data_IF_937158041325
#
_entry.id   IF_937158041325
#
_cell.length_a   1.000
_cell.length_b   1.000
_cell.length_c   1.000
_cell.angle_alpha   90.00
_cell.angle_beta   90.00
_cell.angle_gamma   90.00
#
_symmetry.space_group_name_H-M   'P 1'
#
loop_
_entity.id
_entity.type
_entity.pdbx_description
1 polymer ?
#
# COMPACT_ATOMS: atom_id res chain seq x y z
N UNK A 1 15.21 -0.68 -5.00
CA UNK A 1 14.02 -0.91 -5.79
C UNK A 1 14.01 0.53 -6.02
N UNK A 2 14.58 1.52 -6.48
CA UNK A 2 14.66 2.56 -7.03
C UNK A 2 12.66 3.09 -8.00
N UNK A 3 12.25 2.13 -9.06
CA UNK A 3 11.60 2.27 -9.48
C UNK A 3 10.32 1.95 -8.67
N UNK A 4 10.50 1.52 -8.08
CA UNK A 4 9.14 1.40 -7.06
C UNK A 4 8.98 2.63 -6.55
N UNK A 5 9.70 2.96 -5.39
CA UNK A 5 9.63 4.51 -4.65
C UNK A 5 9.16 5.63 -5.69
N UNK A 6 10.09 5.62 -6.27
CA UNK A 6 10.07 6.54 -7.65
C UNK A 6 8.07 6.54 -8.00
N UNK A 7 8.29 5.48 -8.41
CA UNK A 7 6.30 5.44 -8.68
C UNK A 7 5.65 5.53 -7.65
N UNK A 8 5.79 5.35 -6.18
CA UNK A 8 5.09 5.82 -5.23
C UNK A 8 4.82 7.06 -4.92
N UNK A 9 5.91 7.66 -4.81
CA UNK A 9 6.13 9.18 -4.30
C UNK A 9 5.17 9.77 -5.52
N UNK A 10 5.12 9.46 -7.28
CA UNK A 10 4.90 10.31 -8.24
C UNK A 10 3.25 10.22 -8.53
N UNK A 11 3.07 8.72 -7.67
CA UNK A 11 1.38 8.37 -7.42
C UNK A 11 0.74 8.33 -6.30
N UNK A 12 -0.57 8.74 -6.04
CA UNK A 12 -1.30 9.49 -5.02
C UNK A 12 -2.22 8.43 -4.55
N UNK A 13 -2.20 7.13 -5.66
CA UNK A 13 -3.38 6.19 -5.48
C UNK A 13 -2.44 4.52 -6.33
N UNK A 14 -2.86 3.74 -5.29
CA UNK A 14 -2.35 2.35 -6.14
C UNK A 14 -3.59 1.50 -6.30
N UNK A 15 -3.43 0.16 -6.94
CA UNK A 15 -4.28 -1.22 -6.96
C UNK A 15 -4.06 -1.77 -6.21
N UNK A 16 -4.44 -2.47 -5.15
CA UNK A 16 -4.45 -4.07 -4.52
C UNK A 16 -5.24 -5.14 -5.24
N UNK A 17 -4.49 -6.14 -5.33
CA UNK A 17 -5.12 -7.26 -6.08
C UNK A 17 -5.25 -7.96 -4.37
N UNK A 18 -6.67 -7.80 -3.80
CA UNK A 18 -6.97 -8.03 -2.84
C UNK A 18 -8.49 -9.98 -2.81
N UNK A 19 -8.71 -10.75 -2.00
CA UNK A 19 -9.28 -11.56 -2.17
C UNK A 19 -10.54 -11.01 -2.58
N UNK A 20 -11.18 -10.16 -2.47
CA UNK A 20 -12.77 -9.56 -3.45
C UNK A 20 -12.88 -8.76 -4.28
N UNK A 21 -11.23 -9.16 -5.22
CA UNK A 21 -10.80 -8.32 -6.36
C UNK A 21 -10.10 -7.17 -6.15
N UNK A 22 -9.60 -6.58 -7.09
CA UNK A 22 -8.69 -5.52 -7.31
C UNK A 22 -9.47 -3.98 -6.74
N UNK A 23 -8.81 -3.48 -5.81
CA UNK A 23 -9.07 -2.56 -4.89
C UNK A 23 -8.25 -0.63 -5.38
N UNK A 24 -8.76 0.24 -5.86
CA UNK A 24 -7.84 1.28 -5.97
C UNK A 24 -7.77 2.04 -3.71
N UNK A 25 -6.98 2.35 -3.73
CA UNK A 25 -6.13 2.68 -2.10
C UNK A 25 -5.44 3.70 -2.82
N UNK A 26 -5.83 5.15 -1.88
CA UNK A 26 -4.86 6.29 -1.34
C UNK A 26 -3.40 5.62 -0.35
N UNK A 27 -2.99 6.09 -0.37
CA UNK A 27 -1.40 5.80 0.16
C UNK A 27 -0.56 6.44 0.68
N UNK A 28 0.47 6.45 1.26
CA UNK A 28 2.17 7.41 1.38
C UNK A 28 3.42 6.37 1.39
N UNK A 29 4.11 6.89 0.99
CA UNK A 29 5.52 5.97 0.90
C UNK A 29 6.36 6.41 2.13
N UNK A 30 6.79 6.04 2.98
CA UNK A 30 7.63 6.05 3.89
C UNK A 30 8.48 4.89 4.23
N UNK A 31 9.86 5.42 4.60
CA UNK A 31 10.67 4.67 4.92
C UNK A 31 10.79 3.18 4.43
N UNK A 32 10.83 3.15 2.50
CA UNK A 32 11.30 2.05 2.06
C UNK A 32 9.92 1.57 1.73
N UNK A 33 8.92 1.83 2.43
CA UNK A 33 7.46 1.10 2.59
C UNK A 33 6.49 1.53 2.14
N UNK A 34 5.10 1.15 1.63
CA UNK A 34 3.82 1.87 1.43
C UNK A 34 2.79 1.73 2.52
N UNK A 35 2.45 2.92 2.68
CA UNK A 35 1.10 2.52 4.14
C UNK A 35 0.21 3.05 3.31
N UNK A 36 -1.02 2.09 3.89
CA UNK A 36 -2.21 2.62 3.87
C UNK A 36 -2.85 2.54 5.18
N UNK A 37 -4.36 3.11 5.27
CA UNK A 37 -5.28 2.79 6.48
C UNK A 37 -6.47 2.59 5.66
N UNK A 38 -7.60 1.39 6.29
CA UNK A 38 -8.40 0.67 6.06
C UNK A 38 -9.44 0.50 7.48
N UNK A 39 -10.84 0.86 7.16
CA UNK A 39 -12.19 0.81 8.16
C UNK A 39 -11.97 1.97 8.92
N UNK A 40 -12.90 2.77 9.47
CA UNK A 40 -13.07 3.53 10.80
C UNK A 40 -13.52 4.82 9.74
N UNK A 41 -14.42 4.52 8.67
CA UNK A 41 -14.50 5.63 7.54
C UNK A 41 -13.91 5.91 6.70
N UNK A 42 -12.44 5.20 7.01
CA UNK A 42 -11.69 5.26 5.46
C UNK A 42 -12.06 4.09 4.46
N UNK A 43 -11.09 4.29 3.11
CA UNK A 43 -11.58 3.42 2.39
C UNK A 43 -11.35 1.66 2.87
N UNK A 44 -12.26 1.19 2.19
CA UNK A 44 -12.49 -0.72 2.50
C UNK A 44 -11.13 -1.27 1.56
N UNK A 45 -10.94 -2.08 2.36
CA UNK A 45 -9.90 -3.15 1.71
C UNK A 45 -9.88 -4.41 2.21
N UNK A 46 -11.11 -5.08 1.97
CA UNK A 46 -11.41 -6.21 2.74
C UNK A 46 -10.32 -7.31 2.33
N UNK A 47 -10.11 -8.27 3.55
CA UNK A 47 -9.00 -9.12 3.69
C UNK A 47 -7.75 -8.86 3.51
N UNK A 48 -7.58 -7.17 3.81
CA UNK A 48 -6.15 -7.04 3.39
C UNK A 48 -5.24 -7.27 4.57
N UNK A 49 -6.08 -6.93 5.80
CA UNK A 49 -5.03 -7.04 7.20
C UNK A 49 -5.01 -8.84 7.66
N UNK A 50 -5.50 -9.45 6.98
CA UNK A 50 -5.20 -11.06 6.54
C UNK A 50 -4.16 -11.75 6.11
N UNK A 51 -4.07 -10.97 5.15
CA UNK A 51 -3.05 -11.28 3.90
C UNK A 51 -1.89 -11.55 4.45
N UNK A 52 -0.84 -12.12 3.84
CA UNK A 52 0.84 -11.88 4.41
C UNK A 52 1.12 -11.38 3.01
N UNK A 53 0.30 -11.52 2.21
CA UNK A 53 1.13 -10.67 0.83
C UNK A 53 0.18 -10.15 -0.26
N UNK A 54 0.15 -9.32 -0.93
CA UNK A 54 -0.99 -8.91 -1.83
C UNK A 54 -0.25 -7.99 -3.02
N UNK A 55 -0.74 -8.13 -4.21
CA UNK A 55 0.06 -7.97 -5.65
C UNK A 55 -0.26 -6.34 -5.59
N UNK A 56 0.33 -5.39 -5.77
CA UNK A 56 0.45 -3.90 -6.04
C UNK A 56 0.70 -3.67 -7.26
N UNK A 57 -0.08 -2.48 -8.27
CA UNK A 57 -0.22 -1.77 -9.17
C UNK A 57 -0.15 -0.30 -9.26
N UNK A 58 1.14 0.49 -9.47
CA UNK A 58 1.23 1.63 -9.63
C UNK A 58 1.06 2.18 -11.21
N UNK A 59 0.21 3.06 -11.08
CA UNK A 59 0.12 3.46 -12.40
C UNK A 59 0.49 5.10 -12.44
N UNK A 60 0.57 5.63 -13.54
CA UNK A 60 0.78 7.12 -13.89
C UNK A 60 -0.15 7.79 -13.54
N UNK A 61 0.03 8.89 -12.89
CA UNK A 61 -1.33 9.96 -13.03
C UNK A 61 -1.47 10.43 -14.20
N UNK A 62 -0.75 10.95 -14.96
CA UNK A 62 -0.70 12.20 -16.31
C UNK A 62 -1.86 11.04 -17.36
N UNK A 63 -1.35 9.57 -17.51
CA UNK A 63 -1.59 8.81 -18.58
C UNK A 63 -2.53 7.68 -18.55
N UNK A 64 -2.59 7.27 -16.75
CA UNK A 64 -2.98 6.10 -16.44
C UNK A 64 -1.99 4.86 -16.94
N UNK A 65 -1.40 4.72 -17.65
CA UNK A 65 -0.49 3.57 -18.07
C UNK A 65 -0.20 2.71 -16.94
N UNK A 66 -0.17 1.45 -16.57
CA UNK A 66 0.64 0.69 -15.53
C UNK A 66 2.02 1.10 -15.63
N UNK A 67 2.67 1.97 -14.72
CA UNK A 67 4.11 1.90 -14.35
C UNK A 67 5.21 0.64 -13.71
N UNK A 68 4.24 0.00 -12.77
CA UNK A 68 4.80 -1.39 -12.13
C UNK A 68 4.10 -2.02 -11.11
N UNK A 69 3.93 -3.49 -11.70
CA UNK A 69 3.34 -4.69 -10.89
C UNK A 69 4.50 -5.50 -9.85
N UNK A 70 4.16 -5.71 -8.71
CA UNK A 70 5.27 -6.31 -7.76
C UNK A 70 4.46 -6.77 -6.44
N UNK A 71 4.65 -7.93 -6.05
CA UNK A 71 4.15 -8.57 -4.48
C UNK A 71 4.56 -7.99 -3.47
N UNK A 72 3.69 -7.51 -2.18
CA UNK A 72 4.73 -6.34 -1.42
C UNK A 72 3.85 -7.82 -0.01
N UNK A 73 4.60 -7.42 1.10
CA UNK A 73 4.42 -8.04 2.15
C UNK A 73 3.41 -7.04 2.97
N UNK A 74 2.50 -7.88 3.65
CA UNK A 74 1.71 -7.15 4.74
C UNK A 74 1.87 -7.16 6.01
N UNK A 75 1.67 -6.12 6.83
CA UNK A 75 1.88 -5.84 8.01
C UNK A 75 0.96 -4.73 8.58
N UNK A 76 0.19 -5.32 9.91
CA UNK A 76 -0.34 -4.74 10.57
C UNK A 76 0.44 -3.70 11.63
N UNK A 77 0.38 -2.39 11.72
CA UNK A 77 0.88 -1.72 12.02
C UNK A 77 0.59 -0.61 13.95
N UNK A 78 1.57 -1.51 14.65
CA UNK A 78 1.05 -0.61 15.77
C UNK A 78 1.09 0.54 15.77
N UNK A 79 0.49 1.13 15.77
CA UNK A 79 0.47 2.82 15.26
C UNK A 79 0.97 3.60 16.55
N UNK A 80 1.18 3.08 17.55
CA UNK A 80 1.94 3.68 18.78
C UNK A 80 3.29 3.52 18.88
N UNK A 81 3.68 2.31 18.35
CA UNK A 81 5.28 2.68 17.73
C UNK A 81 5.67 3.04 16.42
N UNK A 82 4.84 3.37 15.96
CA UNK A 82 5.37 3.79 14.12
C UNK A 82 4.71 5.33 13.82
N UNK A 83 4.77 6.24 14.96
CA UNK A 83 4.23 7.46 15.06
C UNK A 83 4.79 8.38 14.01
N UNK A 84 5.93 8.36 13.40
CA UNK A 84 6.19 8.88 12.01
C UNK A 84 5.50 8.64 10.91
N UNK A 85 5.52 7.30 10.62
CA UNK A 85 4.51 6.57 9.49
C UNK A 85 3.02 6.98 9.39
N UNK A 86 2.19 6.99 10.68
CA UNK A 86 0.45 7.35 10.63
C UNK A 86 0.50 8.69 10.91
N UNK A 87 1.63 9.69 11.16
CA UNK A 87 1.95 11.42 10.67
C UNK A 87 2.08 11.53 9.31
N UNK A 88 2.66 11.01 8.68
CA UNK A 88 2.87 10.44 7.35
C UNK A 88 1.64 10.48 6.04
N UNK A 89 1.19 9.50 6.69
CA UNK A 89 -0.16 8.95 6.62
C UNK A 89 -1.15 9.90 6.44
N UNK A 90 -1.37 10.64 7.45
CA UNK A 90 -2.50 11.38 7.91
C UNK A 90 -2.23 12.92 7.03
N UNK A 91 -0.89 13.25 6.68
CA UNK A 91 -0.90 14.50 5.99
C UNK A 91 -1.09 14.46 4.85
N UNK A 92 -1.00 13.19 4.26
CA UNK A 92 -1.82 12.74 2.35
C UNK A 92 -3.26 12.90 2.87
N UNK A 93 -4.16 13.08 3.81
CA UNK A 93 -5.38 12.93 4.17
C UNK A 93 -6.23 14.49 4.26
N UNK A 94 -6.29 14.74 2.70
CA UNK A 94 -6.56 16.53 2.47
C UNK A 94 -7.76 16.14 2.93
N UNK A 95 -9.27 15.31 2.85
CA UNK A 95 -10.12 15.85 2.74
C UNK A 95 -10.85 15.33 3.96
N UNK A 96 -9.98 15.19 4.86
CA UNK A 96 -10.20 14.97 6.98
C UNK A 96 -11.54 15.66 7.08
N UNK A 97 -12.38 14.97 8.11
CA UNK A 97 -13.14 16.03 9.15
C UNK A 97 -12.95 16.60 9.88
N UNK A 98 -11.44 16.34 10.67
CA UNK A 98 -11.28 16.66 11.83
C UNK A 98 -10.16 16.03 11.85
N UNK A 99 -8.87 16.58 11.12
CA UNK A 99 -7.38 16.36 10.94
C UNK A 99 -6.47 16.49 12.13
N UNK A 100 -7.18 17.46 13.02
CA UNK A 100 -6.71 17.14 14.58
C UNK A 100 -6.31 16.03 15.31
N UNK A 101 -7.60 15.69 15.19
CA UNK A 101 -7.46 13.97 15.83
C UNK A 101 -8.13 12.73 15.55
N UNK A 102 -7.35 12.85 13.69
CA UNK A 102 -7.10 11.44 12.94
C UNK A 102 -6.62 10.70 13.41
N UNK A 103 -5.37 10.67 13.92
CA UNK A 103 -4.41 10.17 14.33
C UNK A 103 -5.04 9.20 14.95
N UNK A 104 -5.45 9.42 16.24
CA UNK A 104 -6.44 9.13 17.57
C UNK A 104 -7.61 8.34 16.88
N UNK A 105 -8.17 8.60 15.95
CA UNK A 105 -9.63 8.35 15.85
C UNK A 105 -9.33 6.85 14.47
N UNK A 106 -7.89 7.40 14.05
CA UNK A 106 -7.74 5.76 13.13
C UNK A 106 -7.12 4.81 14.48
N UNK A 107 -6.50 5.07 15.78
CA UNK A 107 -5.87 4.33 16.26
C UNK A 107 -7.19 3.51 17.28
N UNK A 108 -8.17 3.92 17.18
CA UNK A 108 -9.21 3.18 17.93
C UNK A 108 -10.19 2.71 16.81
N UNK A 109 -10.07 2.70 16.07
CA UNK A 109 -11.31 2.59 14.37
C UNK A 109 -11.08 1.92 13.03
N UNK A 110 -9.34 2.51 12.82
CA UNK A 110 -8.82 2.08 11.82
C UNK A 110 -7.74 0.74 12.02
N UNK A 111 -7.31 0.18 10.61
CA UNK A 111 -6.06 -0.28 10.56
C UNK A 111 -5.07 0.47 9.68
N UNK A 112 -3.76 0.74 10.28
CA UNK A 112 -2.49 0.92 9.30
C UNK A 112 -1.99 -0.20 8.83
N UNK A 113 -1.30 -0.31 7.60
CA UNK A 113 -1.00 -1.49 7.41
C UNK A 113 0.11 -0.90 6.41
N UNK A 114 1.48 -1.71 6.55
CA UNK A 114 2.37 -1.59 5.99
C UNK A 114 2.36 -2.45 5.13
N UNK A 115 3.01 -1.74 3.42
CA UNK A 115 3.14 -2.70 2.34
C UNK A 115 4.58 -3.23 1.98
N UNK A 116 5.23 -3.56 2.03
CA UNK A 116 7.02 -4.20 2.23
C UNK A 116 6.98 -4.34 0.72
N UNK A 117 7.70 -3.66 -0.54
CA UNK A 117 7.53 -4.29 -1.63
C UNK A 117 8.65 -5.47 -1.36
N UNK A 118 8.06 -6.41 -2.36
CA UNK A 118 9.26 -7.56 -2.68
C UNK A 118 9.51 -7.49 -3.43
N UNK A 119 11.07 -8.23 -3.97
CA UNK A 119 11.66 -8.78 -5.67
C UNK A 119 10.37 -9.79 -5.96
N UNK A 120 9.94 -9.88 -6.54
CA UNK A 120 9.14 -11.07 -7.50
C UNK A 120 9.82 -11.80 -8.27
N UNK A 121 9.45 -12.94 -7.35
CA UNK A 121 10.39 -14.16 -7.87
C UNK A 121 10.33 -14.42 -9.29
N UNK A 122 11.76 -14.49 -9.78
CA UNK A 122 11.66 -15.07 -11.34
C UNK A 122 11.40 -16.02 -11.14
N UNK A 123 10.71 -16.85 -11.64
CA UNK A 123 10.03 -18.40 -11.75
C UNK A 123 11.08 -18.48 -12.97
N UNK A 124 12.58 -19.01 -12.48
CA UNK A 124 13.26 -19.26 -13.74
C UNK A 124 12.23 -20.71 -14.26
N UNK A 125 11.65 -20.29 -15.50
CA UNK A 125 11.29 -21.72 -15.80
C UNK A 125 12.84 -22.18 -16.12
N UNK A 126 12.70 -23.97 -15.92
CA UNK A 126 14.22 -24.35 -16.04
C UNK A 126 13.76 -24.80 -18.02
N UNK A 127 14.83 -24.21 -18.71
CA UNK A 127 14.64 -23.98 -20.11
C UNK A 127 14.55 -25.81 -20.36
N UNK A 128 13.22 -25.77 -21.39
CA UNK A 128 13.35 -26.96 -22.03
C UNK A 128 14.17 -26.80 -23.03
N UNK A 129 15.50 -27.56 -22.50
CA UNK A 129 16.36 -28.66 -23.46
C UNK A 129 15.97 -29.73 -23.54
N UNK A 130 15.07 -30.01 -24.96
CA UNK A 130 14.97 -31.04 -25.48
C UNK A 130 15.46 -31.55 -26.75
N UNK A 131 16.89 -31.64 -27.35
CA UNK A 131 16.89 -32.22 -28.57
C UNK A 131 16.03 -32.71 -29.85
#
# INVERSE_FOLDING_TARGET
>A
MPLIEEGAKRSSVLWLGLPAGWRLAWHVWHDGAIYVVTGGGEQELPGLTEAAEVEVVLRSKDSGAELVRFPASVAVVDQASAPEAVAALAKERLNAADPAHLMEHWARHAAVVRLTPRPRATTHEPGATAH
#
